data_IF_871827191585
#
_entry.id   IF_871827191585
#
_cell.length_a   1.000
_cell.length_b   1.000
_cell.length_c   1.000
_cell.angle_alpha   90.00
_cell.angle_beta   90.00
_cell.angle_gamma   90.00
#
_symmetry.space_group_name_H-M   'P 1'
#
loop_
_entity.id
_entity.type
_entity.pdbx_description
1 polymer ?
#
# COMPACT_ATOMS: atom_id res chain seq x y z
N UNK A 1 -22.73 -7.16 -23.98
CA UNK A 1 -21.78 -6.25 -23.81
C UNK A 1 -21.62 -6.24 -21.98
N UNK A 2 -21.17 -6.65 -21.15
CA UNK A 2 -21.26 -6.64 -19.86
C UNK A 2 -20.47 -5.27 -19.45
N UNK A 3 -21.08 -3.73 -19.07
CA UNK A 3 -20.29 -2.49 -18.35
C UNK A 3 -19.57 -3.40 -16.85
N UNK A 4 -18.24 -3.21 -16.81
CA UNK A 4 -17.76 -3.61 -15.60
C UNK A 4 -17.96 -2.30 -14.96
N UNK A 5 -19.15 -2.08 -13.97
CA UNK A 5 -18.87 -1.09 -13.24
C UNK A 5 -17.93 -1.41 -12.27
N UNK A 6 -16.60 0.05 -12.84
CA UNK A 6 -15.59 0.32 -11.34
C UNK A 6 -16.74 1.24 -10.57
N UNK A 7 -16.31 0.27 -9.36
CA UNK A 7 -16.75 0.97 -7.57
C UNK A 7 -16.06 2.73 -7.79
N UNK A 8 -16.77 3.54 -6.96
CA UNK A 8 -16.32 4.88 -7.09
C UNK A 8 -15.44 4.83 -5.60
N UNK A 9 -14.40 5.53 -5.92
CA UNK A 9 -13.35 5.26 -5.04
C UNK A 9 -13.35 5.00 -3.65
N UNK A 10 -14.30 6.37 -3.17
CA UNK A 10 -15.16 6.70 -1.56
C UNK A 10 -15.40 4.97 -0.98
N UNK A 11 -15.77 4.17 -1.66
CA UNK A 11 -16.18 2.93 -1.41
C UNK A 11 -15.34 2.30 -1.04
N UNK A 12 -14.02 1.98 -1.76
CA UNK A 12 -12.75 1.21 -1.89
C UNK A 12 -11.79 1.51 -0.75
N UNK A 13 -12.04 3.17 0.27
CA UNK A 13 -11.45 3.58 0.99
C UNK A 13 -12.10 3.76 2.70
N UNK A 14 -13.70 3.23 1.93
CA UNK A 14 -14.37 3.26 3.16
C UNK A 14 -15.27 1.82 3.53
N UNK A 15 -14.93 1.09 3.05
CA UNK A 15 -15.09 -0.29 3.28
C UNK A 15 -13.68 -1.31 3.80
N UNK A 16 -14.05 -2.14 4.65
CA UNK A 16 -13.59 -3.04 5.15
C UNK A 16 -13.53 -4.49 4.10
N UNK A 17 -11.44 -4.47 3.37
CA UNK A 17 -11.55 -4.79 2.32
C UNK A 17 -11.04 -6.72 2.69
N UNK A 18 -11.95 -7.44 2.38
CA UNK A 18 -11.07 -8.91 2.28
C UNK A 18 -10.23 -9.60 1.03
N UNK A 19 -9.46 -9.76 1.83
CA UNK A 19 -8.29 -10.41 1.27
C UNK A 19 -8.43 -11.69 1.06
N UNK A 20 -8.36 -11.81 -0.15
CA UNK A 20 -8.39 -13.60 -0.24
C UNK A 20 -6.61 -14.11 -0.41
N UNK A 21 -6.64 -14.88 0.23
CA UNK A 21 -5.20 -15.61 0.61
C UNK A 21 -5.27 -17.13 -0.26
N UNK A 22 -4.10 -17.50 -1.01
CA UNK A 22 -3.92 -19.10 -1.47
C UNK A 22 -4.19 -19.58 -0.53
N UNK A 23 -4.24 -21.16 -0.70
CA UNK A 23 -4.16 -22.43 0.50
C UNK A 23 -2.36 -22.23 1.14
N UNK A 24 -1.67 -21.97 0.19
CA UNK A 24 -0.05 -21.95 0.62
C UNK A 24 0.04 -20.67 1.62
N UNK A 25 -0.28 -19.38 1.38
CA UNK A 25 -0.37 -18.63 2.10
C UNK A 25 -0.96 -18.63 3.42
N UNK A 26 -2.74 -19.37 3.23
CA UNK A 26 -3.09 -19.42 4.45
C UNK A 26 -2.68 -20.53 5.83
N UNK A 27 -1.95 -21.58 4.68
CA UNK A 27 -1.29 -21.99 6.05
C UNK A 27 -0.10 -21.74 6.38
N UNK A 28 1.00 -20.94 5.48
CA UNK A 28 1.55 -20.13 6.39
C UNK A 28 1.70 -19.32 7.50
N UNK A 29 0.34 -18.70 6.79
CA UNK A 29 0.20 -17.19 8.03
C UNK A 29 -0.69 -18.29 9.75
N UNK A 30 -1.51 -19.32 9.43
CA UNK A 30 -1.75 -20.24 10.30
C UNK A 30 -0.63 -20.84 10.95
N UNK A 31 0.24 -21.18 10.81
CA UNK A 31 1.83 -21.85 11.39
C UNK A 31 2.74 -20.87 11.90
N UNK A 32 2.40 -19.54 11.45
CA UNK A 32 3.03 -17.94 12.12
C UNK A 32 1.97 -17.61 13.18
N UNK A 33 1.23 -17.43 13.34
CA UNK A 33 -0.06 -17.05 13.84
C UNK A 33 0.35 -18.12 15.37
N UNK A 34 -0.15 -19.90 14.92
CA UNK A 34 0.23 -20.26 16.34
C UNK A 34 1.52 -20.24 16.65
N UNK A 35 2.84 -19.82 16.06
CA UNK A 35 4.04 -19.64 17.17
C UNK A 35 4.27 -18.05 17.82
N UNK A 36 3.30 -17.55 17.27
CA UNK A 36 3.08 -15.82 18.07
C UNK A 36 2.29 -15.96 18.91
N UNK A 37 1.39 -16.91 18.86
CA UNK A 37 0.27 -16.75 20.12
C UNK A 37 -0.71 -15.44 19.49
N UNK A 38 -1.18 -15.73 18.05
CA UNK A 38 -1.70 -14.69 17.74
C UNK A 38 -2.64 -14.63 16.51
N UNK A 39 -3.57 -13.82 16.55
CA UNK A 39 -4.90 -13.99 15.08
C UNK A 39 -3.83 -14.05 13.93
N UNK A 40 -3.83 -14.72 13.19
CA UNK A 40 -3.99 -14.84 11.36
C UNK A 40 -4.01 -13.25 11.06
N UNK A 41 -5.56 -12.58 11.56
CA UNK A 41 -5.36 -11.44 11.19
C UNK A 41 -4.63 -10.65 11.88
N UNK A 42 -4.05 -10.51 12.89
CA UNK A 42 -2.79 -9.46 13.25
C UNK A 42 -1.32 -9.92 13.00
N UNK A 43 -1.02 -11.21 12.29
CA UNK A 43 -0.31 -11.21 11.77
C UNK A 43 -0.30 -10.60 10.45
N UNK A 44 -1.22 -11.14 9.55
CA UNK A 44 -1.42 -10.01 8.10
C UNK A 44 -1.26 -8.39 8.32
N UNK A 45 -2.00 -7.90 9.23
CA UNK A 45 -1.84 -6.67 9.72
C UNK A 45 -0.74 -6.14 10.10
N UNK A 46 -0.07 -6.71 11.25
CA UNK A 46 1.66 -6.30 11.13
C UNK A 46 2.61 -6.74 10.11
N UNK A 47 1.99 -7.59 8.95
CA UNK A 47 3.02 -7.94 8.06
C UNK A 47 2.80 -6.40 6.64
N UNK A 48 1.06 -5.97 6.45
CA UNK A 48 0.87 -4.58 5.90
C UNK A 48 1.59 -3.23 6.16
N UNK A 49 1.62 -3.19 7.77
CA UNK A 49 2.33 -2.12 7.85
C UNK A 49 3.77 -2.09 8.22
N UNK A 50 4.42 -3.21 8.17
CA UNK A 50 5.80 -3.35 8.10
C UNK A 50 6.50 -3.30 7.04
N UNK A 51 5.58 -3.46 5.61
CA UNK A 51 5.65 -3.57 4.14
C UNK A 51 5.53 -1.75 3.63
N UNK A 52 3.91 -1.40 4.01
CA UNK A 52 3.88 -0.28 4.01
C UNK A 52 5.05 1.10 4.68
N UNK A 53 5.64 0.99 5.94
CA UNK A 53 7.00 0.80 6.72
C UNK A 53 8.13 1.16 5.80
N UNK A 54 8.60 0.01 5.39
CA UNK A 54 9.11 -0.25 4.69
C UNK A 54 9.30 0.92 3.18
N UNK A 55 8.21 0.69 2.53
CA UNK A 55 8.28 1.43 1.03
C UNK A 55 8.03 2.53 1.28
N UNK A 56 7.16 3.07 2.81
CA UNK A 56 6.80 4.66 2.75
C UNK A 56 8.30 5.81 2.72
N UNK A 57 9.44 5.34 2.58
CA UNK A 57 10.70 5.91 2.42
C UNK A 57 11.04 6.24 0.97
N UNK A 58 10.46 5.51 0.32
CA UNK A 58 10.92 5.43 -1.46
C UNK A 58 10.08 6.29 -2.34
N UNK A 59 8.32 6.24 -1.46
CA UNK A 59 7.63 7.17 -1.83
C UNK A 59 7.69 8.69 -1.56
N UNK A 60 8.28 8.95 -0.89
CA UNK A 60 8.91 10.18 0.38
C UNK A 60 9.77 10.86 -0.49
N UNK A 61 10.52 9.80 -1.09
CA UNK A 61 11.94 10.68 -1.61
C UNK A 61 11.51 10.59 -3.05
N UNK A 62 10.66 9.75 -3.85
CA UNK A 62 10.12 10.03 -5.30
C UNK A 62 9.08 11.45 -5.32
N UNK A 63 8.25 11.50 -4.45
CA UNK A 63 7.81 12.92 -3.91
C UNK A 63 8.61 14.28 -3.86
N UNK A 64 9.38 14.01 -3.16
CA UNK A 64 10.24 14.99 -2.65
C UNK A 64 10.89 15.12 -4.36
N UNK A 65 11.50 14.68 -4.70
CA UNK A 65 12.49 14.62 -6.18
C UNK A 65 11.55 15.23 -7.16
N UNK A 66 10.26 15.01 -7.37
CA UNK A 66 9.25 15.43 -7.99
C UNK A 66 9.11 16.75 -7.88
N UNK A 67 8.69 17.16 -6.62
CA UNK A 67 8.52 18.47 -5.83
C UNK A 67 9.65 19.50 -6.28
N UNK A 68 11.01 19.04 -5.70
CA UNK A 68 12.38 19.93 -6.31
C UNK A 68 12.81 20.09 -7.69
N UNK A 69 12.59 19.04 -8.79
CA UNK A 69 12.65 19.23 -9.90
C UNK A 69 11.68 19.76 -10.57
N UNK A 70 10.02 20.37 -9.86
CA UNK A 70 9.71 20.97 -10.78
C UNK A 70 10.04 23.05 -10.18
N UNK A 71 10.21 22.78 -8.92
CA UNK A 71 10.91 24.16 -8.75
C UNK A 71 11.99 24.85 -9.15
N UNK A 72 12.66 23.95 -9.59
CA UNK A 72 14.21 24.17 -10.17
C UNK A 72 13.51 24.43 -11.52
N UNK A 73 13.03 23.77 -11.93
CA UNK A 73 12.27 23.88 -14.09
C UNK A 73 11.82 25.61 -13.62
N UNK A 74 10.59 25.83 -12.65
CA UNK A 74 9.95 27.47 -12.69
C UNK A 74 11.38 28.33 -12.18
N UNK A 75 12.29 27.81 -11.43
CA UNK A 75 13.15 29.22 -11.39
C UNK A 75 13.99 29.64 -12.61
N UNK A 76 14.59 28.33 -13.18
CA UNK A 76 14.98 28.52 -14.83
C UNK A 76 13.71 29.19 -15.93
N UNK A 77 13.09 29.04 -15.91
CA UNK A 77 11.91 29.66 -16.87
C UNK A 77 12.00 31.02 -16.38
N UNK A 78 11.98 31.30 -15.21
CA UNK A 78 12.04 33.13 -14.93
C UNK A 78 13.17 33.69 -15.54
N UNK A 79 14.44 33.04 -15.25
CA UNK A 79 16.12 33.31 -15.71
C UNK A 79 16.28 34.12 -16.96
N UNK A 80 14.72 33.52 -17.90
CA UNK A 80 15.09 33.57 -19.59
C UNK A 80 14.52 34.91 -19.54
#
# INVERSE_FOLDING_TARGET
>A
SGTKTVPSLWYLFGMAMNVRFDDDQTQALKRQAEREGRSMQAIVRRAVDDYLARNAREAMVRESAIKEAAQWHELLERLK
#
